data_IF_336568502610
#
_entry.id   IF_336568502610
#
_cell.length_a   1.000
_cell.length_b   1.000
_cell.length_c   1.000
_cell.angle_alpha   90.00
_cell.angle_beta   90.00
_cell.angle_gamma   90.00
#
_symmetry.space_group_name_H-M   'P 1'
#
loop_
_entity.id
_entity.type
_entity.pdbx_description
1 polymer ?
#
# COMPACT_ATOMS: atom_id res chain seq x y z
N UNK A 1 49.00 -11.25 0.64
CA UNK A 1 48.58 -10.03 1.08
C UNK A 1 47.53 -8.68 0.14
N UNK A 2 47.53 -9.72 -1.08
CA UNK A 2 47.01 -8.47 -2.14
C UNK A 2 45.25 -9.72 -2.28
N UNK A 3 45.33 -10.70 -1.05
CA UNK A 3 43.96 -11.69 -1.75
C UNK A 3 42.76 -11.31 -0.54
N UNK A 4 43.08 -9.98 0.47
CA UNK A 4 41.96 -9.67 0.96
C UNK A 4 41.02 -8.27 0.50
N UNK A 5 41.29 -8.63 -0.61
CA UNK A 5 40.65 -6.98 -1.78
C UNK A 5 39.11 -7.25 -2.29
N UNK A 6 39.40 -8.20 -2.79
CA UNK A 6 38.39 -9.17 -3.79
C UNK A 6 36.80 -9.15 -2.51
N UNK A 7 36.84 -9.43 -1.64
CA UNK A 7 35.95 -9.84 -0.60
C UNK A 7 34.59 -8.83 0.53
N UNK A 8 35.70 -7.25 -0.16
CA UNK A 8 34.69 -6.43 0.45
C UNK A 8 33.93 -5.95 -0.37
N UNK A 9 33.91 -6.25 -1.95
CA UNK A 9 33.38 -5.71 -3.00
C UNK A 9 32.12 -6.45 -2.82
N UNK A 10 31.70 -7.00 -2.63
CA UNK A 10 30.42 -8.62 -2.45
C UNK A 10 29.60 -7.79 -1.26
N UNK A 11 29.92 -7.29 -0.61
CA UNK A 11 28.87 -6.80 0.34
C UNK A 11 28.11 -5.81 0.07
N UNK A 12 28.71 -5.11 -0.66
CA UNK A 12 27.29 -3.47 -1.47
C UNK A 12 26.13 -3.65 -2.15
N UNK A 13 26.03 -5.26 -2.45
CA UNK A 13 24.62 -5.80 -3.68
C UNK A 13 23.62 -6.11 -2.44
N UNK A 14 23.99 -6.33 -1.38
CA UNK A 14 22.76 -7.11 -0.51
C UNK A 14 21.96 -5.66 -0.07
N UNK A 15 21.79 -4.78 -0.30
CA UNK A 15 21.10 -3.83 0.32
C UNK A 15 20.24 -2.96 -1.01
N UNK A 16 20.32 -3.87 -2.22
CA UNK A 16 19.48 -2.83 -3.26
C UNK A 16 18.47 -3.58 -3.42
N UNK A 17 17.82 -4.37 -2.67
CA UNK A 17 16.96 -5.63 -2.45
C UNK A 17 15.66 -5.42 -1.82
N UNK A 18 15.58 -4.58 -0.87
CA UNK A 18 14.68 -4.70 0.54
C UNK A 18 14.39 -2.91 0.13
N UNK A 19 14.28 -2.35 -1.15
CA UNK A 19 13.60 -1.29 -1.33
C UNK A 19 12.28 -1.47 -2.02
N UNK A 20 11.02 -1.22 -0.78
CA UNK A 20 9.40 -1.25 -1.03
C UNK A 20 9.11 -0.26 -1.37
N UNK A 21 8.26 -0.14 -2.45
CA UNK A 21 7.84 1.10 -3.11
C UNK A 21 6.55 1.19 -2.48
N UNK A 22 5.74 2.63 -2.62
CA UNK A 22 4.38 3.23 -1.86
C UNK A 22 3.43 2.41 -2.72
N UNK A 23 3.26 1.98 -3.53
CA UNK A 23 2.47 0.93 -4.27
C UNK A 23 2.59 -0.02 -4.06
N UNK A 24 3.83 -0.98 -3.48
CA UNK A 24 3.80 -2.19 -3.08
C UNK A 24 3.01 -2.31 -1.63
N UNK A 25 3.34 -1.20 -0.72
CA UNK A 25 3.25 -0.76 0.42
C UNK A 25 1.64 -1.03 0.20
N UNK A 26 0.89 0.16 -0.52
CA UNK A 26 -0.96 0.12 -0.63
C UNK A 26 -1.26 -1.13 -1.00
N UNK A 27 -0.81 -1.67 -1.85
CA UNK A 27 -1.28 -3.08 -2.48
C UNK A 27 -1.29 -4.03 -1.38
N UNK A 28 -0.58 -3.89 0.01
CA UNK A 28 -0.12 -5.31 0.40
C UNK A 28 -1.08 -4.81 1.46
N UNK A 29 -1.48 -3.31 1.94
CA UNK A 29 -2.32 -3.04 3.25
C UNK A 29 -3.75 -3.13 2.64
N UNK A 30 -4.01 -3.02 1.33
CA UNK A 30 -5.46 -3.60 0.59
C UNK A 30 -5.35 -5.32 0.59
N UNK A 31 -4.45 -6.01 0.49
CA UNK A 31 -5.00 -7.10 0.52
C UNK A 31 -4.96 -7.71 2.16
N UNK A 32 -4.33 -7.27 2.60
CA UNK A 32 -4.71 -7.21 4.35
C UNK A 32 -5.92 -7.31 4.87
N UNK A 33 -6.35 -6.34 4.16
CA UNK A 33 -7.50 -5.51 4.58
C UNK A 33 -9.19 -5.79 3.34
N UNK A 34 -8.51 -7.49 2.76
CA UNK A 34 -9.35 -8.36 2.34
C UNK A 34 -9.76 -7.99 0.80
N UNK A 35 -8.96 -6.89 -0.01
CA UNK A 35 -9.18 -7.09 -1.16
C UNK A 35 -8.63 -7.94 -2.04
N UNK A 36 -8.79 -8.12 -3.17
CA UNK A 36 -8.76 -9.22 -4.47
C UNK A 36 -7.39 -8.65 -4.72
N UNK A 37 -6.55 -9.92 -4.46
CA UNK A 37 -4.88 -9.52 -5.01
C UNK A 37 -4.99 -8.35 -6.14
N UNK A 38 -5.81 -8.67 -7.52
CA UNK A 38 -6.41 -7.82 -8.60
C UNK A 38 -6.66 -6.36 -8.27
N UNK A 39 -7.60 -6.76 -7.83
CA UNK A 39 -8.55 -5.33 -7.65
C UNK A 39 -7.57 -4.44 -6.72
N UNK A 40 -6.48 -4.94 -5.99
CA UNK A 40 -5.64 -4.35 -4.73
C UNK A 40 -4.56 -3.82 -5.54
N UNK A 41 -4.26 -4.64 -6.88
CA UNK A 41 -2.92 -3.61 -7.53
C UNK A 41 -3.66 -2.52 -8.00
N UNK A 42 -3.94 -2.71 -8.68
CA UNK A 42 -5.48 -2.19 -9.86
C UNK A 42 -5.48 -0.86 -8.64
N UNK A 43 -6.08 -0.95 -7.43
CA UNK A 43 -6.36 0.54 -6.46
C UNK A 43 -5.19 1.31 -5.99
N UNK A 44 -4.07 0.11 -5.22
CA UNK A 44 -2.59 0.75 -5.33
C UNK A 44 -2.03 1.79 -6.66
N UNK A 45 -2.47 1.42 -7.72
CA UNK A 45 -1.56 2.25 -8.98
C UNK A 45 -2.38 2.96 -8.70
N UNK A 46 -3.81 3.44 -9.00
CA UNK A 46 -4.67 4.89 -8.99
C UNK A 46 -4.26 5.61 -7.87
N UNK A 47 -3.94 5.04 -6.73
CA UNK A 47 -4.21 5.51 -5.39
C UNK A 47 -2.65 6.36 -4.99
N UNK A 48 -1.69 5.37 -5.40
CA UNK A 48 -0.22 6.14 -5.40
C UNK A 48 0.08 7.65 -6.54
N UNK A 49 -0.81 7.25 -7.71
CA UNK A 49 -0.74 8.45 -8.50
C UNK A 49 -1.84 9.67 -8.34
N UNK A 50 -2.34 9.12 -7.83
CA UNK A 50 -3.42 10.64 -7.04
C UNK A 50 -3.25 11.40 -5.63
N UNK A 51 -2.71 10.14 -4.66
CA UNK A 51 -2.46 10.62 -3.13
C UNK A 51 -1.56 11.38 -3.01
N UNK A 52 -0.79 12.07 -1.85
CA UNK A 52 0.18 12.62 -1.90
C UNK A 52 0.77 11.68 -0.49
N UNK A 53 2.33 11.39 -0.12
CA UNK A 53 3.05 10.59 0.59
C UNK A 53 2.52 10.99 2.12
N UNK A 54 2.19 12.31 2.77
CA UNK A 54 1.39 12.61 3.18
C UNK A 54 0.07 11.70 3.48
N UNK A 55 -0.71 11.36 2.40
CA UNK A 55 -1.62 11.03 2.72
C UNK A 55 -1.92 9.66 2.63
N UNK A 56 -1.02 8.70 2.07
CA UNK A 56 -0.63 7.49 1.59
C UNK A 56 0.17 7.00 3.52
N UNK A 57 0.81 7.74 3.98
CA UNK A 57 1.24 7.73 5.28
C UNK A 57 0.02 7.39 6.48
N UNK A 58 -1.27 8.07 6.27
CA UNK A 58 -1.95 7.95 6.90
C UNK A 58 -3.46 7.11 6.83
N UNK A 59 -3.11 6.30 5.57
CA UNK A 59 -3.74 5.32 5.15
C UNK A 59 -3.01 3.45 5.73
N UNK A 60 -1.74 4.14 5.95
CA UNK A 60 -0.80 3.28 6.20
C UNK A 60 -1.16 3.02 7.73
N UNK A 61 -0.90 4.41 8.64
CA UNK A 61 -1.43 4.08 10.04
C UNK A 61 -2.62 3.88 10.56
N UNK A 62 -3.56 3.86 9.23
CA UNK A 62 -4.75 3.52 9.79
C UNK A 62 -4.94 1.46 9.54
N UNK A 63 -4.01 1.55 8.68
CA UNK A 63 -3.95 -0.34 8.46
C UNK A 63 -4.11 -1.13 9.35
N UNK A 64 -2.77 -0.08 10.18
CA UNK A 64 -1.75 -0.63 11.40
C UNK A 64 -2.77 -0.68 12.80
N UNK A 65 -3.75 0.16 12.90
CA UNK A 65 -4.43 -0.19 13.37
C UNK A 65 -5.53 -1.16 13.88
N UNK A 66 -5.60 -1.79 12.36
CA UNK A 66 -6.68 -2.80 12.26
C UNK A 66 -6.31 -4.01 13.20
N UNK A 67 -7.43 -4.80 13.77
CA UNK A 67 -7.53 -6.18 14.93
C UNK A 67 -7.60 -6.98 13.67
N UNK A 68 -7.17 -8.09 14.65
CA UNK A 68 -7.67 -9.56 13.56
C UNK A 68 -9.14 -10.26 13.77
N UNK A 69 -9.90 -9.84 12.85
CA UNK A 69 -10.73 -10.63 12.90
C UNK A 69 -11.88 -9.54 12.39
N UNK A 70 -11.24 -8.30 12.30
CA UNK A 70 -12.69 -7.71 11.80
C UNK A 70 -12.79 -7.55 10.43
N UNK A 71 -14.24 -7.37 10.16
CA UNK A 71 -15.27 -7.21 9.06
C UNK A 71 -14.17 -6.91 8.21
N UNK A 72 -14.03 -7.24 7.25
CA UNK A 72 -13.53 -7.12 5.86
C UNK A 72 -14.41 -6.81 4.87
N UNK A 73 -14.62 -5.78 3.98
CA UNK A 73 -15.43 -5.54 2.31
C UNK A 73 -15.21 -4.06 2.31
N UNK A 74 -15.76 -3.76 1.16
CA UNK A 74 -15.81 -1.92 0.69
C UNK A 74 -16.22 -1.49 1.38
N UNK A 75 -17.54 -1.96 2.44
CA UNK A 75 -18.06 -1.30 3.07
C UNK A 75 -17.33 -0.63 4.50
N UNK A 76 -16.68 -1.55 4.64
CA UNK A 76 -15.92 -1.32 6.07
C UNK A 76 -14.82 -0.54 5.63
N UNK A 77 -14.22 -0.72 4.37
CA UNK A 77 -12.96 -0.40 4.03
C UNK A 77 -12.71 1.50 3.84
N UNK A 78 -14.04 1.82 3.22
CA UNK A 78 -14.96 3.27 2.76
C UNK A 78 -15.33 3.99 4.16
N UNK A 79 -15.74 3.38 4.97
CA UNK A 79 -16.17 3.75 7.18
C UNK A 79 -14.43 3.60 7.69
N UNK A 80 -13.96 3.04 7.34
CA UNK A 80 -12.52 3.22 7.75
C UNK A 80 -11.78 4.61 7.00
N UNK A 81 -11.72 5.15 5.95
CA UNK A 81 -11.05 6.18 5.12
C UNK A 81 -11.74 7.21 6.02
N UNK A 82 -13.33 7.13 5.75
CA UNK A 82 -13.73 8.36 6.43
C UNK A 82 -13.43 8.77 7.67
N UNK A 83 -13.17 7.88 8.41
CA UNK A 83 -12.61 7.97 9.84
C UNK A 83 -11.53 9.03 9.89
N UNK A 84 -10.83 9.08 8.76
CA UNK A 84 -9.39 10.09 8.52
C UNK A 84 -9.75 11.49 8.70
N UNK A 85 -11.05 11.75 7.94
CA UNK A 85 -11.62 12.77 7.84
C UNK A 85 -10.56 13.80 6.92
N UNK A 86 -10.11 12.73 5.85
CA UNK A 86 -9.64 13.46 4.34
C UNK A 86 -10.77 13.59 3.20
N UNK A 87 -11.21 14.65 2.89
CA UNK A 87 -12.62 14.16 1.59
C UNK A 87 -11.75 13.76 0.34
N UNK A 88 -10.38 14.09 0.36
CA UNK A 88 -9.91 13.64 -0.95
C UNK A 88 -9.35 12.40 -1.07
N UNK A 89 -8.69 12.20 0.17
CA UNK A 89 -8.76 10.25 0.52
C UNK A 89 -9.69 9.54 0.07
N UNK A 90 -10.74 9.96 0.68
CA UNK A 90 -12.13 9.45 0.31
C UNK A 90 -12.35 9.34 -1.00
N UNK A 91 -12.43 10.61 -1.45
CA UNK A 91 -12.64 10.72 -3.24
C UNK A 91 -12.12 9.49 -3.83
N UNK A 92 -10.28 9.37 -3.77
CA UNK A 92 -9.42 8.68 -4.30
C UNK A 92 -9.96 7.32 -3.85
N UNK A 93 -10.14 7.15 -2.75
CA UNK A 93 -10.20 5.41 -2.76
C UNK A 93 -11.29 4.88 -2.87
N UNK A 94 -12.37 5.99 -3.19
CA UNK A 94 -14.14 5.37 -3.74
C UNK A 94 -13.39 5.26 -4.97
N UNK A 95 -13.37 6.29 -5.79
CA UNK A 95 -13.20 6.10 -6.95
C UNK A 95 -12.11 4.84 -7.92
N UNK A 96 -11.04 4.60 -6.94
CA UNK A 96 -10.17 3.44 -7.31
C UNK A 96 -10.87 2.19 -6.90
N UNK A 97 -11.60 1.91 -6.11
CA UNK A 97 -12.40 0.99 -5.28
C UNK A 97 -13.30 0.24 -6.41
N UNK A 98 -14.40 1.55 -6.74
CA UNK A 98 -15.26 1.37 -8.05
C UNK A 98 -15.05 1.13 -9.34
N UNK A 99 -13.55 1.65 -9.90
CA UNK A 99 -13.29 1.48 -11.21
C UNK A 99 -12.67 0.30 -11.02
N UNK A 100 -11.67 -0.12 -10.54
CA UNK A 100 -11.12 -1.44 -9.75
C UNK A 100 -11.69 -2.68 -9.74
N UNK A 101 -12.70 -2.84 -9.01
CA UNK A 101 -13.71 -4.00 -8.80
C UNK A 101 -14.66 -4.18 -10.34
N UNK A 102 -15.39 -2.70 -10.91
CA UNK A 102 -16.27 -2.53 -12.08
C UNK A 102 -15.74 -3.39 -13.50
N UNK A 103 -14.11 -3.21 -12.96
CA UNK A 103 -13.24 -3.46 -14.30
C UNK A 103 -12.56 -4.68 -14.38
N UNK A 104 -12.94 -5.57 -13.22
CA UNK A 104 -12.53 -6.79 -12.82
C UNK A 104 -12.80 -7.94 -13.77
#
# INVERSE_FOLDING_TARGET
MKRALPLLSLLSLTLAGCAVTPEQRVNAALRQAGVPPRVASCMAERMVSKLSMEQLKELKRLAALREPGESTGPKHILRSVEAIGDPEIVRVTTRAALGCYLAG
#
